data_IF_558524858469
#
_entry.id   IF_558524858469
#
_cell.length_a   1.000
_cell.length_b   1.000
_cell.length_c   1.000
_cell.angle_alpha   90.00
_cell.angle_beta   90.00
_cell.angle_gamma   90.00
#
_symmetry.space_group_name_H-M   'P 1'
#
loop_
_entity.id
_entity.type
_entity.pdbx_description
1 polymer ?
#
# COMPACT_ATOMS: atom_id res chain seq x y z
N UNK A 1 9.40 42.02 -33.19
CA UNK A 1 10.89 41.44 -32.41
C UNK A 1 10.78 40.04 -31.59
N UNK A 2 11.53 39.04 -32.35
CA UNK A 2 10.99 37.69 -31.54
C UNK A 2 12.05 37.65 -30.69
N UNK A 3 11.11 37.70 -29.48
CA UNK A 3 12.16 37.02 -28.24
C UNK A 3 12.51 35.66 -28.45
N UNK A 4 13.89 35.56 -28.07
CA UNK A 4 14.94 34.39 -27.79
C UNK A 4 14.46 33.91 -26.67
N UNK A 5 14.07 32.79 -26.37
CA UNK A 5 14.44 31.90 -24.91
C UNK A 5 15.29 31.50 -25.36
N UNK A 6 16.73 31.55 -24.62
CA UNK A 6 17.27 30.78 -23.89
C UNK A 6 17.27 29.48 -22.74
N UNK A 7 16.54 28.59 -22.94
CA UNK A 7 16.82 27.68 -21.12
C UNK A 7 18.00 27.44 -21.35
N UNK A 8 18.33 27.34 -20.07
CA UNK A 8 19.93 27.22 -19.27
C UNK A 8 19.25 25.87 -18.76
N UNK A 9 19.72 24.38 -18.59
CA UNK A 9 19.63 23.07 -18.14
C UNK A 9 19.02 23.50 -16.72
N UNK A 10 19.58 24.00 -15.91
CA UNK A 10 20.50 24.35 -14.80
C UNK A 10 19.70 25.13 -13.51
N UNK A 11 18.82 26.53 -14.08
CA UNK A 11 18.55 27.37 -13.63
C UNK A 11 16.79 27.87 -13.40
N UNK A 12 16.75 28.15 -11.78
CA UNK A 12 14.96 28.28 -11.27
C UNK A 12 14.56 29.77 -12.04
N UNK A 13 15.12 30.48 -12.53
CA UNK A 13 14.72 31.89 -13.30
C UNK A 13 15.47 31.65 -14.64
N UNK A 14 13.94 32.55 -15.79
CA UNK A 14 13.92 32.84 -17.21
C UNK A 14 14.62 34.23 -16.94
N UNK A 15 15.74 34.30 -17.97
CA UNK A 15 16.15 35.78 -18.37
C UNK A 15 15.19 36.19 -19.70
N UNK A 16 14.42 37.50 -18.85
CA UNK A 16 13.32 37.84 -19.55
C UNK A 16 13.79 39.58 -19.81
N UNK A 17 14.11 39.46 -21.02
CA UNK A 17 14.38 41.33 -21.77
C UNK A 17 13.29 42.25 -21.98
N UNK A 18 13.24 43.11 -21.19
CA UNK A 18 12.34 44.09 -21.41
C UNK A 18 12.49 44.93 -22.51
N UNK A 19 11.83 45.51 -22.91
CA UNK A 19 11.55 46.68 -23.97
C UNK A 19 12.39 47.60 -24.52
N UNK A 20 12.77 48.11 -22.91
CA UNK A 20 13.60 49.18 -23.02
C UNK A 20 15.20 48.38 -22.39
N UNK A 21 15.26 47.12 -23.05
CA UNK A 21 16.83 46.50 -22.63
C UNK A 21 17.08 45.99 -21.84
N UNK A 22 16.06 46.55 -20.26
CA UNK A 22 16.35 45.79 -18.82
C UNK A 22 16.54 43.95 -19.01
N UNK A 23 17.16 43.87 -18.78
CA UNK A 23 17.27 42.38 -18.26
C UNK A 23 16.69 42.07 -17.00
N UNK A 24 15.93 41.36 -16.69
CA UNK A 24 15.29 40.94 -15.62
C UNK A 24 15.32 39.37 -15.37
N UNK A 25 15.44 38.58 -14.20
CA UNK A 25 15.81 37.27 -13.81
C UNK A 25 14.01 36.70 -13.33
N UNK A 26 13.67 36.47 -13.87
CA UNK A 26 12.06 35.82 -13.71
C UNK A 26 11.93 34.62 -12.78
N UNK A 27 11.55 34.41 -11.85
CA UNK A 27 11.31 33.09 -11.43
C UNK A 27 10.86 32.15 -12.46
N UNK A 28 11.40 30.95 -12.19
CA UNK A 28 10.14 29.80 -13.50
C UNK A 28 8.74 29.97 -12.47
N UNK A 29 7.77 30.35 -12.85
CA UNK A 29 6.72 29.93 -11.91
C UNK A 29 7.08 28.74 -11.61
N UNK A 30 6.65 28.19 -10.15
CA UNK A 30 6.69 26.56 -10.11
C UNK A 30 5.52 25.81 -10.97
N UNK A 31 6.11 24.86 -11.22
CA UNK A 31 5.20 23.91 -12.25
C UNK A 31 4.18 23.76 -11.41
N UNK A 32 2.94 24.47 -12.20
CA UNK A 32 1.88 23.26 -11.80
C UNK A 32 1.72 21.91 -11.33
N UNK A 33 1.94 21.64 -10.28
CA UNK A 33 1.85 19.98 -10.00
C UNK A 33 0.21 20.27 -9.61
N UNK A 34 -0.46 19.89 -11.20
CA UNK A 34 -1.82 18.70 -11.17
C UNK A 34 -1.83 18.03 -9.73
N UNK A 35 -2.63 18.57 -8.57
CA UNK A 35 -2.67 17.59 -7.77
C UNK A 35 -3.90 16.76 -7.85
N UNK A 36 -4.19 15.40 -8.70
CA UNK A 36 -4.77 14.52 -8.82
C UNK A 36 -5.16 14.06 -7.19
N UNK A 37 -6.69 14.11 -7.25
CA UNK A 37 -7.28 13.38 -5.93
C UNK A 37 -7.71 12.43 -5.80
N UNK A 38 -7.33 10.63 -6.40
CA UNK A 38 -7.71 9.49 -6.39
C UNK A 38 -8.21 8.56 -5.33
N UNK A 39 -9.16 8.82 -5.34
CA UNK A 39 -9.95 7.83 -4.17
C UNK A 39 -9.77 6.52 -4.57
N UNK A 40 -9.56 5.18 -3.78
CA UNK A 40 -9.04 4.47 -4.41
C UNK A 40 -9.54 3.41 -2.53
N UNK A 41 -10.61 2.30 -2.73
CA UNK A 41 -10.83 1.25 -1.59
C UNK A 41 -11.55 0.32 -2.15
N UNK A 42 -11.30 -0.29 -1.23
CA UNK A 42 -11.62 -2.27 -1.38
C UNK A 42 -12.29 -1.99 -0.20
N UNK A 43 -13.66 -2.80 -0.34
CA UNK A 43 -14.96 -2.92 0.66
C UNK A 43 -15.11 -4.76 0.83
N UNK A 44 -15.72 -5.00 2.10
CA UNK A 44 -15.79 -6.17 2.00
C UNK A 44 -17.22 -6.35 2.97
N UNK A 45 -18.58 -6.86 3.02
CA UNK A 45 -19.50 -7.14 3.22
C UNK A 45 -20.32 -8.25 3.21
N UNK A 46 -20.68 -8.75 4.69
CA UNK A 46 -21.40 -10.15 4.79
C UNK A 46 -22.11 -10.22 5.82
N UNK A 47 -22.95 -11.08 5.99
CA UNK A 47 -23.69 -11.28 7.42
C UNK A 47 -22.74 -12.10 8.13
N UNK A 48 -22.75 -11.42 9.37
CA UNK A 48 -21.54 -11.85 10.29
C UNK A 48 -22.45 -12.88 11.15
N UNK A 49 -21.39 -13.95 11.49
CA UNK A 49 -22.42 -15.12 12.22
C UNK A 49 -22.32 -14.82 13.62
N UNK A 50 -23.34 -15.20 14.42
CA UNK A 50 -23.47 -15.19 15.90
C UNK A 50 -22.58 -15.62 16.62
N UNK A 51 -22.06 -15.30 17.74
CA UNK A 51 -20.81 -15.33 18.02
C UNK A 51 -21.15 -16.65 19.01
N UNK A 52 -22.33 -17.26 19.31
CA UNK A 52 -22.73 -18.34 20.10
C UNK A 52 -22.44 -19.46 18.77
N UNK A 53 -22.20 -19.19 17.19
CA UNK A 53 -22.32 -20.22 16.20
C UNK A 53 -21.01 -20.42 15.86
N UNK A 54 -19.83 -19.50 16.21
CA UNK A 54 -18.68 -19.22 15.91
C UNK A 54 -17.99 -20.55 16.90
N UNK A 55 -17.54 -21.76 16.52
CA UNK A 55 -16.64 -22.90 17.21
C UNK A 55 -15.87 -21.96 18.37
N UNK A 56 -15.98 -22.91 19.52
CA UNK A 56 -15.49 -22.49 20.36
C UNK A 56 -14.32 -23.31 20.63
N UNK A 57 -14.03 -24.45 20.15
CA UNK A 57 -13.06 -25.71 19.96
C UNK A 57 -12.76 -25.95 18.75
N UNK A 58 -11.26 -26.69 18.53
CA UNK A 58 -10.95 -27.04 17.20
C UNK A 58 -10.24 -26.21 16.52
N UNK A 59 -9.78 -26.70 15.39
CA UNK A 59 -9.18 -25.61 14.30
C UNK A 59 -10.20 -25.64 13.14
N UNK A 60 -9.46 -24.33 12.60
CA UNK A 60 -10.36 -24.60 10.89
C UNK A 60 -9.00 -23.46 9.91
N UNK A 61 -9.28 -24.31 9.06
CA UNK A 61 -8.38 -23.29 7.79
C UNK A 61 -9.46 -22.79 6.72
N UNK A 62 -9.45 -21.75 6.15
CA UNK A 62 -9.82 -20.72 5.43
C UNK A 62 -8.92 -20.37 4.39
N UNK A 63 -9.54 -20.54 2.88
CA UNK A 63 -8.59 -19.35 2.39
C UNK A 63 -9.88 -18.88 0.54
N UNK A 64 -8.91 -17.58 0.64
CA UNK A 64 -10.39 -16.95 -0.86
C UNK A 64 -8.89 -15.98 -1.25
N UNK A 65 -9.82 -14.84 -1.66
CA UNK A 65 -9.26 -13.59 -2.69
C UNK A 65 -8.67 -12.73 -1.53
N UNK A 66 -7.79 -11.42 -2.10
CA UNK A 66 -7.65 -11.14 -1.29
C UNK A 66 -7.16 -9.67 -2.42
N UNK A 67 -7.33 -8.28 -2.46
CA UNK A 67 -7.19 -7.36 -3.37
C UNK A 67 -6.48 -6.38 -1.75
N UNK A 68 -5.79 -5.08 -2.86
CA UNK A 68 -5.21 -4.72 -2.02
C UNK A 68 -4.57 -3.27 -2.84
N UNK A 69 -4.53 -2.33 -2.17
CA UNK A 69 -3.65 -1.16 -2.97
C UNK A 69 -2.56 -0.81 -1.94
N UNK A 70 -1.31 -0.56 -2.95
CA UNK A 70 -0.32 -0.14 -2.16
C UNK A 70 -0.02 1.55 -2.85
N UNK A 71 1.10 2.45 -1.62
CA UNK A 71 1.36 3.72 -1.82
C UNK A 71 2.54 3.47 -1.80
N UNK A 72 3.39 3.64 -2.31
CA UNK A 72 4.77 3.84 -2.36
C UNK A 72 5.66 5.32 -2.58
N UNK A 73 6.51 5.34 -1.48
CA UNK A 73 7.82 6.18 -1.74
C UNK A 73 9.04 6.06 -1.29
N UNK A 74 9.58 5.26 -2.13
CA UNK A 74 11.19 4.37 -2.53
C UNK A 74 12.54 5.48 -2.11
N UNK A 75 12.42 6.72 -1.96
CA UNK A 75 13.02 7.83 -1.88
C UNK A 75 13.44 8.26 -0.62
N UNK A 76 14.44 8.65 -0.11
CA UNK A 76 14.57 9.32 1.01
C UNK A 76 14.11 10.90 0.97
N UNK A 77 13.02 10.64 1.89
CA UNK A 77 12.93 12.80 2.01
C UNK A 77 14.02 13.30 2.46
N UNK A 78 14.71 13.72 1.20
CA UNK A 78 15.92 14.48 1.40
C UNK A 78 15.50 15.77 1.11
N UNK A 79 15.36 16.21 2.47
CA UNK A 79 14.84 18.22 2.54
C UNK A 79 15.93 19.22 2.43
N UNK A 80 17.55 18.41 1.96
CA UNK A 80 18.58 18.58 1.67
C UNK A 80 19.27 18.56 0.06
N UNK A 81 18.83 18.02 -0.43
CA UNK A 81 19.33 17.67 -2.15
C UNK A 81 19.00 19.35 -2.90
N UNK A 82 20.14 19.86 -3.33
CA UNK A 82 19.92 20.89 -4.14
C UNK A 82 19.51 20.49 -5.79
N UNK A 83 19.30 19.43 -5.82
CA UNK A 83 18.74 19.26 -7.26
C UNK A 83 17.07 18.82 -7.06
N UNK A 84 16.29 19.10 -5.90
CA UNK A 84 14.70 19.51 -5.82
C UNK A 84 13.70 17.98 -6.24
N UNK A 85 14.52 16.93 -6.22
CA UNK A 85 13.71 15.44 -6.49
C UNK A 85 13.46 15.18 -5.43
N UNK A 86 12.16 15.19 -4.87
CA UNK A 86 10.74 14.57 -4.27
C UNK A 86 11.28 12.97 -4.63
N UNK A 87 11.23 11.91 -3.58
CA UNK A 87 10.97 10.66 -3.74
C UNK A 87 9.36 10.81 -4.33
N UNK A 88 10.08 9.98 -6.17
CA UNK A 88 8.70 9.50 -6.71
C UNK A 88 7.41 8.69 -6.19
N UNK A 89 6.15 9.23 -5.64
CA UNK A 89 5.15 8.55 -4.98
C UNK A 89 4.52 8.03 -5.85
N UNK A 90 4.48 6.77 -6.09
CA UNK A 90 3.62 5.83 -6.80
C UNK A 90 2.56 4.85 -6.42
N UNK A 91 1.49 4.57 -6.85
CA UNK A 91 0.20 3.42 -6.92
C UNK A 91 0.53 1.69 -7.28
N UNK A 92 0.21 1.25 -6.64
CA UNK A 92 -0.11 -0.41 -7.10
C UNK A 92 -1.37 -0.98 -6.95
N UNK A 93 -1.67 -1.83 -7.70
CA UNK A 93 -2.87 -2.89 -6.90
C UNK A 93 -2.24 -4.11 -6.42
N UNK A 94 -2.03 -4.96 -6.00
CA UNK A 94 -2.06 -6.02 -5.84
C UNK A 94 -3.28 -6.95 -5.30
N UNK A 95 -2.96 -8.16 -6.07
CA UNK A 95 -4.51 -9.53 -6.61
C UNK A 95 -3.96 -10.33 -5.90
N UNK A 96 -4.32 -10.97 -4.68
CA UNK A 96 -3.87 -12.53 -4.43
C UNK A 96 -4.79 -13.19 -4.14
N UNK A 97 -4.29 -14.36 -2.59
CA UNK A 97 -4.94 -14.97 -2.07
C UNK A 97 -4.43 -14.46 -0.26
N UNK A 98 -5.68 -14.65 0.62
CA UNK A 98 -5.94 -14.70 1.56
C UNK A 98 -5.67 -16.51 2.26
N UNK A 99 -4.60 -16.87 3.48
CA UNK A 99 -5.21 -17.96 3.81
C UNK A 99 -4.95 -17.90 5.01
N UNK A 100 -5.85 -18.24 6.08
CA UNK A 100 -6.28 -18.18 7.42
C UNK A 100 -6.42 -19.45 8.02
N UNK A 101 -5.42 -19.46 8.76
CA UNK A 101 -5.50 -20.97 10.08
C UNK A 101 -5.82 -20.60 11.60
N UNK A 102 -7.43 -20.73 11.51
CA UNK A 102 -7.93 -20.83 13.58
C UNK A 102 -7.65 -21.39 14.23
N UNK A 103 -7.38 -21.65 15.60
CA UNK A 103 -7.59 -22.48 16.59
C UNK A 103 -8.08 -21.84 17.38
N UNK A 104 -9.26 -22.22 17.62
CA UNK A 104 -10.82 -21.96 17.90
C UNK A 104 -10.51 -22.24 19.85
N UNK A 105 -9.47 -23.15 19.97
CA UNK A 105 -9.63 -23.90 21.28
C UNK A 105 -8.15 -22.87 22.22
N UNK A 106 -7.55 -22.29 21.49
CA UNK A 106 -6.45 -21.47 22.23
C UNK A 106 -6.73 -20.22 21.73
N UNK A 107 -8.05 -19.62 20.67
CA UNK A 107 -7.91 -18.49 20.71
C UNK A 107 -7.03 -17.44 19.36
N UNK A 108 -6.40 -18.35 18.74
CA UNK A 108 -5.70 -17.68 18.06
C UNK A 108 -5.88 -17.95 16.26
N UNK A 109 -5.38 -17.06 15.76
CA UNK A 109 -4.94 -17.50 14.40
C UNK A 109 -3.85 -17.46 13.64
N UNK A 110 -3.14 -17.62 12.36
CA UNK A 110 -2.10 -16.83 11.37
C UNK A 110 -3.24 -16.82 10.36
N UNK A 111 -2.60 -15.70 9.93
CA UNK A 111 -2.96 -15.67 8.65
C UNK A 111 -1.33 -15.32 7.48
N UNK A 112 -1.83 -15.73 6.07
CA UNK A 112 -0.73 -15.67 5.11
C UNK A 112 -1.38 -14.79 3.84
N UNK A 113 -0.70 -13.38 3.36
CA UNK A 113 -1.08 -13.20 2.02
C UNK A 113 -0.32 -13.39 1.11
N UNK A 114 -0.60 -13.77 -0.43
CA UNK A 114 0.31 -14.00 -1.43
C UNK A 114 -0.26 -13.45 -2.31
N UNK A 115 0.32 -12.40 -3.19
CA UNK A 115 -0.70 -11.79 -4.19
C UNK A 115 0.62 -11.13 -5.72
N UNK A 116 -0.24 -10.53 -6.80
CA UNK A 116 0.57 -10.49 -7.75
C UNK A 116 0.84 -8.68 -7.90
N UNK A 117 1.72 -8.14 -7.68
CA UNK A 117 1.79 -6.44 -7.87
C UNK A 117 0.79 -6.15 -9.12
N UNK A 118 0.75 -5.47 -9.78
CA UNK A 118 0.20 -4.74 -11.05
C UNK A 118 1.36 -3.59 -11.33
N UNK A 119 1.36 -2.94 -12.68
CA UNK A 119 1.67 -2.08 -13.15
C UNK A 119 2.15 -0.57 -11.93
N UNK A 120 3.11 0.42 -11.74
CA UNK A 120 2.47 1.26 -11.03
C UNK A 120 1.79 2.54 -12.04
N UNK A 121 1.03 2.85 -11.25
CA UNK A 121 0.30 4.10 -11.93
C UNK A 121 0.87 5.25 -11.48
N UNK A 122 1.43 6.58 -12.60
CA UNK A 122 2.49 7.59 -11.93
C UNK A 122 1.29 8.88 -11.88
N UNK A 123 1.43 10.08 -11.22
CA UNK A 123 0.83 11.02 -11.40
C UNK A 123 1.85 11.51 -12.99
N UNK A 124 1.21 12.73 -13.17
CA UNK A 124 2.04 13.99 -14.06
C UNK A 124 2.50 14.46 -13.17
N UNK A 125 4.24 14.37 -13.85
CA UNK A 125 5.36 14.89 -12.76
C UNK A 125 6.16 14.11 -12.39
N UNK A 126 6.06 12.80 -12.10
CA UNK A 126 6.69 11.86 -11.42
C UNK A 126 7.21 11.20 -12.52
N UNK A 127 9.03 11.14 -12.07
CA UNK A 127 10.08 10.55 -12.85
C UNK A 127 9.63 9.18 -13.68
N UNK A 128 9.10 8.31 -12.97
CA UNK A 128 8.75 7.19 -13.47
C UNK A 128 9.51 5.97 -12.33
N UNK A 129 10.52 6.72 -11.89
CA UNK A 129 11.53 5.63 -11.52
C UNK A 129 10.74 5.19 -9.89
N UNK A 130 10.89 3.56 -9.79
CA UNK A 130 10.15 3.17 -9.04
C UNK A 130 10.81 1.67 -9.00
N UNK A 131 11.11 0.31 -7.55
CA UNK A 131 11.56 -0.19 -6.57
C UNK A 131 10.66 -1.38 -7.15
N UNK A 132 9.36 -1.19 -6.91
CA UNK A 132 8.77 -2.53 -7.01
C UNK A 132 8.17 -2.37 -8.28
N UNK A 133 8.86 -3.42 -8.95
CA UNK A 133 8.15 -3.18 -10.22
C UNK A 133 6.55 -4.32 -10.81
N UNK A 134 6.11 -4.33 -12.10
CA UNK A 134 4.90 -4.95 -12.60
C UNK A 134 5.18 -6.10 -12.49
N UNK A 135 4.68 -7.13 -11.92
CA UNK A 135 4.15 -8.95 -11.69
C UNK A 135 5.50 -9.15 -10.83
N UNK A 136 5.76 -8.62 -9.58
CA UNK A 136 6.26 -8.36 -8.19
C UNK A 136 5.45 -9.56 -7.82
N UNK A 137 6.04 -10.17 -6.84
CA UNK A 137 5.11 -10.75 -6.01
C UNK A 137 4.97 -10.33 -4.38
N UNK A 138 3.93 -10.43 -4.15
CA UNK A 138 3.64 -9.69 -2.53
C UNK A 138 3.64 -10.50 -1.91
N UNK A 139 4.35 -10.71 -0.14
CA UNK A 139 3.86 -11.52 0.87
C UNK A 139 4.15 -10.81 1.51
N UNK A 140 3.13 -11.73 2.54
CA UNK A 140 2.82 -11.10 4.32
C UNK A 140 2.30 -12.06 5.35
N UNK A 141 3.22 -12.40 6.31
CA UNK A 141 2.17 -13.18 7.37
C UNK A 141 2.16 -11.99 8.38
N UNK A 142 0.67 -12.43 9.60
CA UNK A 142 0.73 -12.05 9.97
C UNK A 142 0.19 -13.11 11.14
N UNK A 143 -0.19 -12.67 12.79
CA UNK A 143 -1.16 -13.80 13.66
C UNK A 143 -1.91 -12.92 14.38
N UNK A 144 -2.35 -13.37 15.27
CA UNK A 144 -3.73 -12.60 16.69
C UNK A 144 -4.63 -13.75 17.02
N UNK A 145 -5.45 -12.62 17.87
CA UNK A 145 -6.32 -13.47 18.80
C UNK A 145 -7.79 -13.85 17.93
N UNK A 146 -8.65 -14.21 18.49
CA UNK A 146 -10.06 -14.35 18.12
C UNK A 146 -10.82 -13.54 19.13
N UNK A 147 -11.49 -13.04 19.26
CA UNK A 147 -12.00 -11.79 20.10
C UNK A 147 -13.98 -11.55 19.95
N UNK A 148 -14.51 -12.71 20.13
CA UNK A 148 -16.24 -12.53 19.91
C UNK A 148 -16.77 -11.15 21.27
N UNK A 149 -16.57 -10.92 22.10
CA UNK A 149 -16.79 -10.05 22.91
C UNK A 149 -16.39 -8.94 23.13
N UNK A 150 -14.95 -8.53 22.64
CA UNK A 150 -14.76 -7.12 22.09
C UNK A 150 -15.14 -6.61 20.58
N UNK A 151 -14.69 -7.70 19.86
CA UNK A 151 -14.40 -7.14 18.33
C UNK A 151 -15.29 -7.84 17.87
N UNK A 152 -15.81 -8.64 18.21
CA UNK A 152 -16.92 -9.86 17.37
C UNK A 152 -16.52 -10.43 16.16
N UNK A 153 -15.20 -10.80 16.46
CA UNK A 153 -14.14 -11.22 15.33
C UNK A 153 -12.55 -11.83 15.90
N UNK A 154 -11.97 -11.07 15.05
CA UNK A 154 -10.47 -11.58 15.61
C UNK A 154 -9.67 -10.48 14.98
N UNK A 155 -8.70 -10.25 15.28
CA UNK A 155 -7.42 -9.25 15.59
C UNK A 155 -6.07 -9.68 15.60
N UNK A 156 -5.41 -8.84 14.41
CA UNK A 156 -3.87 -9.37 14.44
C UNK A 156 -3.07 -8.09 14.20
N UNK A 157 -1.43 -8.79 13.88
CA UNK A 157 -0.69 -8.03 13.02
C UNK A 157 0.19 -8.81 12.07
N UNK A 158 0.82 -8.13 12.07
CA UNK A 158 2.00 -8.66 10.87
C UNK A 158 3.34 -8.46 11.54
N UNK A 159 3.77 -9.54 11.37
CA UNK A 159 5.25 -9.72 11.65
C UNK A 159 6.03 -9.87 10.89
N UNK A 160 6.29 -9.57 9.46
CA UNK A 160 7.08 -9.76 8.11
C UNK A 160 5.65 -9.27 6.46
N UNK A 161 6.60 -8.51 5.95
CA UNK A 161 5.64 -8.25 4.83
C UNK A 161 6.87 -8.38 3.86
N UNK A 162 6.82 -8.51 2.26
CA UNK A 162 8.11 -8.73 1.35
C UNK A 162 7.42 -8.88 0.15
N UNK A 163 8.08 -8.32 -0.76
CA UNK A 163 7.77 -8.19 -2.60
C UNK A 163 9.49 -8.96 -3.00
N UNK A 164 8.98 -9.58 -3.86
CA UNK A 164 10.38 -9.77 -4.65
C UNK A 164 9.78 -9.98 -6.21
N UNK A 165 10.47 -9.22 -6.69
CA UNK A 165 10.91 -8.49 -8.30
C UNK A 165 10.82 -9.50 -9.29
N UNK A 166 10.42 -9.43 -10.51
CA UNK A 166 10.14 -10.67 -11.59
C UNK A 166 12.16 -11.27 -11.77
N UNK A 167 12.97 -10.44 -11.09
CA UNK A 167 14.63 -10.62 -11.17
C UNK A 167 14.85 -11.49 -10.22
N UNK A 168 13.92 -12.18 -9.56
CA UNK A 168 14.25 -12.42 -7.61
C UNK A 168 14.92 -11.16 -6.71
N UNK A 169 14.80 -9.99 -7.15
CA UNK A 169 15.30 -9.18 -5.96
C UNK A 169 14.49 -9.28 -5.31
N UNK A 170 14.68 -9.30 -3.84
CA UNK A 170 14.26 -9.02 -2.56
C UNK A 170 13.57 -8.06 -2.18
N UNK A 171 12.51 -7.34 -1.39
CA UNK A 171 12.31 -6.14 -0.69
C UNK A 171 12.18 -6.23 0.78
N UNK A 172 12.38 -6.06 1.84
CA UNK A 172 11.85 -6.20 3.28
C UNK A 172 11.03 -5.21 3.58
N UNK A 173 9.55 -5.42 3.95
CA UNK A 173 9.12 -4.48 4.83
C UNK A 173 9.80 -4.27 5.95
N UNK A 174 10.05 -3.39 6.34
CA UNK A 174 10.09 -2.85 8.01
C UNK A 174 8.84 -2.82 8.78
N UNK A 175 8.09 -3.18 9.39
CA UNK A 175 6.92 -3.96 9.57
C UNK A 175 6.33 -2.55 11.14
N UNK A 176 6.13 -1.67 11.18
CA UNK A 176 5.40 -0.27 12.08
C UNK A 176 4.12 -0.35 11.76
N UNK A 177 3.41 -0.98 12.42
CA UNK A 177 1.89 -0.42 13.41
C UNK A 177 0.87 -0.94 11.78
N UNK A 178 0.95 -2.66 11.80
CA UNK A 178 0.52 -3.09 10.98
C UNK A 178 -0.26 -3.82 11.37
N UNK A 179 -1.70 -3.83 11.01
CA UNK A 179 -2.50 -4.77 11.76
C UNK A 179 -3.35 -5.56 10.52
N UNK A 180 -3.95 -6.61 11.00
CA UNK A 180 -5.02 -7.73 10.71
C UNK A 180 -6.55 -7.22 11.42
N UNK A 181 -7.52 -7.22 10.69
CA UNK A 181 -8.46 -7.46 11.61
C UNK A 181 -10.03 -8.26 10.70
N UNK A 182 -10.97 -8.60 11.21
CA UNK A 182 -12.41 -9.76 10.41
C UNK A 182 -12.72 -10.18 11.02
N UNK A 183 -14.10 -10.34 10.58
CA UNK A 183 -15.07 -11.78 11.65
C UNK A 183 -15.29 -13.27 10.58
N UNK A 184 -16.36 -13.45 11.22
CA UNK A 184 -16.70 -14.85 10.56
C UNK A 184 -18.21 -14.55 10.18
N UNK A 185 -18.05 -15.24 8.81
CA UNK A 185 -19.61 -14.99 7.72
C UNK A 185 -20.94 -16.11 8.13
N UNK A 186 -21.78 -16.01 7.62
CA UNK A 186 -22.47 -17.39 7.57
C UNK A 186 -23.15 -17.17 8.48
N UNK A 187 -23.73 -18.82 9.00
CA UNK A 187 -24.74 -19.38 10.18
C UNK A 187 -23.90 -20.42 10.81
N UNK A 188 -22.91 -20.67 10.58
CA UNK A 188 -21.67 -21.09 11.18
C UNK A 188 -20.62 -21.15 10.70
N UNK A 189 -20.35 -19.88 10.61
CA UNK A 189 -18.90 -19.47 10.32
C UNK A 189 -17.92 -20.09 9.44
N UNK A 190 -18.95 -20.33 8.56
CA UNK A 190 -18.24 -20.73 7.47
C UNK A 190 -17.28 -20.12 5.89
N UNK A 191 -17.37 -18.79 6.50
CA UNK A 191 -16.90 -17.89 5.48
C UNK A 191 -16.34 -16.74 6.67
N UNK A 192 -14.90 -16.51 6.09
CA UNK A 192 -14.22 -15.15 7.01
C UNK A 192 -14.01 -14.09 5.89
N UNK A 193 -14.36 -12.93 6.40
CA UNK A 193 -13.72 -11.75 5.34
C UNK A 193 -12.96 -10.32 6.89
N UNK A 194 -11.94 -10.12 6.31
CA UNK A 194 -11.37 -8.64 6.98
C UNK A 194 -10.75 -7.80 6.18
N UNK A 195 -10.17 -6.75 6.86
CA UNK A 195 -9.46 -5.94 6.30
C UNK A 195 -8.14 -5.75 6.71
N UNK A 196 -6.95 -5.67 6.24
CA UNK A 196 -5.72 -5.79 6.79
C UNK A 196 -5.09 -4.15 6.06
N UNK A 197 -4.47 -3.56 7.37
CA UNK A 197 -3.15 -2.72 6.51
C UNK A 197 -1.59 -2.95 6.98
N UNK A 198 -1.12 -2.72 5.86
CA UNK A 198 0.43 -2.92 6.13
C UNK A 198 1.04 -1.29 5.68
N UNK A 199 1.45 -1.06 7.22
CA UNK A 199 2.59 0.31 6.96
C UNK A 199 3.82 -0.26 7.18
N UNK A 200 5.21 -0.24 6.55
CA UNK A 200 6.59 -0.02 6.27
C UNK A 200 7.14 0.98 6.03
N UNK A 201 8.28 1.41 6.55
CA UNK A 201 9.38 2.12 6.03
C UNK A 201 10.74 2.36 7.22
N UNK A 202 11.80 2.33 7.05
CA UNK A 202 12.84 2.63 8.35
C UNK A 202 13.01 4.01 7.83
N UNK A 203 13.81 5.32 8.72
CA UNK A 203 13.82 6.25 8.24
C UNK A 203 13.93 6.94 6.87
N UNK A 204 12.65 7.82 6.56
CA UNK A 204 12.86 7.85 4.91
C UNK A 204 12.62 7.27 3.81
N UNK A 205 11.83 6.01 3.98
CA UNK A 205 11.25 5.19 2.94
C UNK A 205 9.53 5.22 3.57
N UNK A 206 8.56 5.08 2.61
CA UNK A 206 7.16 4.62 2.63
C UNK A 206 6.74 4.38 2.02
N UNK A 207 5.99 2.96 2.72
CA UNK A 207 5.26 2.12 1.97
C UNK A 207 3.87 1.84 3.16
N UNK A 208 2.63 2.15 2.35
CA UNK A 208 1.47 1.87 2.80
C UNK A 208 0.67 1.02 1.96
N UNK A 209 0.11 -0.07 2.60
CA UNK A 209 -0.59 -1.13 1.93
C UNK A 209 -2.30 -1.61 2.74
N UNK A 210 -3.08 -0.79 1.78
CA UNK A 210 -4.53 -0.82 2.23
C UNK A 210 -5.08 -2.22 1.49
N UNK A 211 -5.80 -3.15 1.77
CA UNK A 211 -6.38 -4.30 1.74
C UNK A 211 -7.82 -4.85 2.71
N UNK A 212 -8.52 -5.91 1.34
CA UNK A 212 -9.44 -6.49 1.90
C UNK A 212 -9.35 -7.92 1.45
N UNK A 213 -9.72 -8.83 2.40
CA UNK A 213 -9.87 -10.65 1.93
C UNK A 213 -10.77 -11.04 2.43
N UNK A 214 -11.41 -12.21 1.65
CA UNK A 214 -12.66 -13.58 2.16
C UNK A 214 -11.60 -14.43 1.95
N UNK A 215 -12.56 -15.53 2.78
CA UNK A 215 -11.71 -16.49 2.67
C UNK A 215 -13.20 -18.07 2.64
N UNK A 216 -13.35 -18.95 2.02
CA UNK A 216 -14.38 -20.11 2.96
C UNK A 216 -13.55 -21.07 3.33
N UNK A 217 -14.29 -21.85 3.92
CA UNK A 217 -13.71 -22.66 5.04
C UNK A 217 -13.22 -23.90 4.15
N UNK A 218 -12.20 -24.68 4.08
CA UNK A 218 -11.46 -25.98 3.35
C UNK A 218 -12.48 -27.10 4.09
#
# INVERSE_FOLDING_TARGET
MRNVVQADLNNTYVLVTLPDGTRVRELATSSTRSRYNFSRSAFIFGQQTDGSSVPASGTGSFSGEMIASSVINDRRDNIDLADGEDGSTYFQWIEGRANLDFNFGQNTFAVGLNGRVFAPYFDNGTSGNHTIRDNATFNATGAGRIDLVATGGFLGQFQQAWFVNPDNTRYNLLIGGSSVDGAFYGPQAQEVGGNFRIVGGTPDERIDILGVFTGSKK
#
